data_IF_380540441128
#
_entry.id   IF_380540441128
#
_cell.length_a   1.000
_cell.length_b   1.000
_cell.length_c   1.000
_cell.angle_alpha   90.00
_cell.angle_beta   90.00
_cell.angle_gamma   90.00
#
_symmetry.space_group_name_H-M   'P 1'
#
loop_
_entity.id
_entity.type
_entity.pdbx_description
1 polymer ?
#
# COMPACT_ATOMS: atom_id res chain seq x y z
N UNK A 1 -8.69 -6.64 4.22
CA UNK A 1 -7.69 -7.41 3.93
C UNK A 1 -6.67 -8.01 4.60
N UNK A 2 -5.43 -7.50 5.59
CA UNK A 2 -4.56 -7.50 6.73
C UNK A 2 -4.97 -8.66 7.81
N UNK A 3 -5.81 -8.78 8.36
CA UNK A 3 -5.98 -9.90 9.32
C UNK A 3 -6.19 -11.05 8.77
N UNK A 4 -6.71 -10.84 7.47
CA UNK A 4 -6.77 -12.67 6.80
C UNK A 4 -5.93 -12.83 6.13
N UNK A 5 -4.79 -12.10 5.82
CA UNK A 5 -3.46 -12.87 5.00
C UNK A 5 -2.51 -12.42 5.82
N UNK A 6 -2.56 -11.62 6.46
CA UNK A 6 -0.91 -12.09 7.51
C UNK A 6 -0.72 -12.98 8.23
N UNK A 7 1.06 -13.88 8.29
CA UNK A 7 1.11 -14.10 8.91
C UNK A 7 2.50 -13.83 9.89
N UNK A 8 2.95 -14.80 11.29
CA UNK A 8 4.02 -14.66 11.76
C UNK A 8 5.46 -15.06 10.32
N UNK A 9 6.46 -14.10 10.57
CA UNK A 9 7.95 -14.71 9.94
C UNK A 9 7.38 -14.26 8.30
N UNK A 10 6.41 -13.57 7.57
CA UNK A 10 6.70 -13.30 6.21
C UNK A 10 7.85 -12.54 5.96
N UNK A 11 8.45 -13.46 4.78
CA UNK A 11 9.51 -12.34 4.47
C UNK A 11 8.98 -11.08 3.86
N UNK A 12 10.07 -10.07 3.42
CA UNK A 12 9.92 -9.11 3.06
C UNK A 12 9.25 -8.80 1.65
N UNK A 13 9.35 -9.85 0.92
CA UNK A 13 8.53 -9.81 -0.40
C UNK A 13 6.89 -9.81 -0.13
N UNK A 14 6.56 -10.57 0.65
CA UNK A 14 5.75 -10.98 0.98
C UNK A 14 4.50 -10.38 1.60
N UNK A 15 5.27 -9.44 2.31
CA UNK A 15 4.64 -8.17 3.16
C UNK A 15 4.33 -6.99 2.19
N UNK A 16 5.23 -6.99 1.58
CA UNK A 16 4.95 -5.93 0.60
C UNK A 16 4.06 -6.34 -0.37
N UNK A 17 3.56 -7.55 -1.17
CA UNK A 17 2.31 -8.09 -1.72
C UNK A 17 0.96 -7.78 -0.76
N UNK A 18 1.42 -8.34 0.50
CA UNK A 18 0.02 -7.64 1.26
C UNK A 18 -0.14 -6.39 1.12
N UNK A 19 0.80 -5.51 1.23
CA UNK A 19 0.29 -3.79 1.48
C UNK A 19 -0.20 -3.19 -0.05
N UNK A 20 0.43 -4.12 -1.03
CA UNK A 20 -0.18 -3.40 -2.31
C UNK A 20 -1.65 -4.29 -2.61
N UNK A 21 -2.34 -5.04 -2.13
CA UNK A 21 -3.60 -5.79 -1.83
C UNK A 21 -3.64 -4.62 -0.95
N UNK A 22 -3.63 -3.91 -0.15
CA UNK A 22 -4.38 -3.14 0.94
C UNK A 22 -4.61 -2.19 0.16
N UNK A 23 -3.50 -1.15 -0.53
CA UNK A 23 -3.82 -0.52 -1.42
C UNK A 23 -4.41 -0.15 -2.08
N UNK A 24 -5.24 -1.38 -2.68
CA UNK A 24 -5.87 -1.72 -3.92
C UNK A 24 -7.71 -1.84 -3.26
N UNK A 25 -7.37 -2.35 -1.74
CA UNK A 25 -8.65 -2.48 -1.40
C UNK A 25 -9.10 -0.94 -0.59
N UNK A 26 -8.67 -0.20 0.16
CA UNK A 26 -8.30 1.13 0.52
C UNK A 26 -9.40 1.80 -1.10
N UNK A 27 -8.67 1.98 -2.02
CA UNK A 27 -9.02 2.48 -3.33
C UNK A 27 -10.38 1.94 -4.18
N UNK A 28 -10.86 0.73 -3.52
CA UNK A 28 -12.06 0.36 -3.87
C UNK A 28 -13.30 0.55 -3.16
N UNK A 29 -12.70 1.02 -1.91
CA UNK A 29 -13.71 1.52 -0.73
C UNK A 29 -14.23 2.48 -0.31
N UNK A 30 -12.64 3.47 -0.47
CA UNK A 30 -13.23 4.95 0.11
C UNK A 30 -13.59 5.65 -1.51
N UNK A 31 -14.50 6.16 -1.22
CA UNK A 31 -14.88 7.66 -1.88
C UNK A 31 -14.11 8.41 -2.37
N UNK A 32 -12.94 8.82 -1.91
CA UNK A 32 -11.72 9.49 -2.06
C UNK A 32 -10.53 9.21 -1.60
N UNK A 33 -10.21 8.11 -2.05
CA UNK A 33 -8.75 7.53 -1.97
C UNK A 33 -7.81 8.58 -1.80
N UNK A 34 -6.69 8.47 -1.36
CA UNK A 34 -5.25 8.98 -1.18
C UNK A 34 -4.62 8.81 -2.58
N UNK A 35 -4.15 9.23 -3.57
CA UNK A 35 -3.48 8.86 -4.86
C UNK A 35 -2.06 7.98 -4.80
N UNK A 36 -1.54 8.64 -3.78
CA UNK A 36 0.19 8.40 -3.11
C UNK A 36 0.59 7.38 -2.02
N UNK A 37 0.98 6.48 -1.93
CA UNK A 37 1.20 5.82 -0.73
C UNK A 37 3.14 5.78 -0.64
N UNK A 38 3.95 6.25 0.73
CA UNK A 38 5.03 5.72 0.76
C UNK A 38 5.10 4.54 1.70
N UNK A 39 5.59 3.26 1.05
CA UNK A 39 6.21 2.10 1.84
C UNK A 39 7.80 2.20 2.36
N UNK A 40 7.81 2.54 4.03
CA UNK A 40 8.44 2.17 5.14
C UNK A 40 8.63 1.17 5.30
N UNK A 41 9.71 0.54 5.71
CA UNK A 41 10.43 -1.02 6.55
C UNK A 41 10.80 0.20 7.49
N UNK A 42 10.24 -0.71 9.01
CA UNK A 42 10.74 -0.66 9.87
C UNK A 42 11.38 -2.22 10.42
N UNK A 43 12.85 -1.88 10.99
CA UNK A 43 13.77 -2.69 11.52
C UNK A 43 14.76 -1.98 12.89
N UNK A 44 15.20 -2.85 13.13
CA UNK A 44 16.52 -3.17 14.26
C UNK A 44 17.47 -1.61 13.76
N UNK A 45 17.39 -1.78 12.50
CA UNK A 45 18.67 -0.74 12.04
C UNK A 45 17.58 0.86 11.65
N UNK A 46 16.55 0.74 12.02
CA UNK A 46 15.83 1.98 11.74
C UNK A 46 14.73 2.07 10.68
N UNK A 47 13.84 3.27 10.43
CA UNK A 47 13.09 3.44 9.66
C UNK A 47 13.25 3.39 8.08
N UNK A 48 13.23 2.81 7.27
CA UNK A 48 14.14 3.27 5.69
C UNK A 48 12.65 2.89 4.41
N UNK A 49 12.86 4.18 3.74
CA UNK A 49 11.71 3.86 2.68
C UNK A 49 12.34 2.98 1.72
N UNK A 50 11.02 2.07 1.40
CA UNK A 50 10.68 0.78 0.34
C UNK A 50 11.20 1.47 -1.05
N UNK A 51 9.55 2.08 -0.94
CA UNK A 51 9.26 2.19 -2.28
C UNK A 51 7.92 3.63 -2.54
N UNK A 52 7.79 3.81 -3.27
CA UNK A 52 7.02 5.31 -3.83
C UNK A 52 6.05 4.47 -4.36
N UNK A 53 4.21 4.04 -4.40
CA UNK A 53 3.55 3.66 -4.98
C UNK A 53 2.11 4.66 -4.99
N UNK A 54 3.04 5.39 -6.67
CA UNK A 54 1.47 6.04 -7.41
C UNK A 54 0.27 5.25 -7.69
N UNK A 55 -0.61 5.35 -7.10
CA UNK A 55 -1.62 4.56 -7.06
C UNK A 55 -2.79 5.11 -8.19
N UNK A 56 -2.26 6.50 -9.33
CA UNK A 56 -3.11 7.23 -9.84
C UNK A 56 -1.82 7.48 -11.04
N UNK A 57 -1.73 6.41 -12.47
CA UNK A 57 -1.71 7.11 -13.63
C UNK A 57 -2.93 6.90 -14.23
N UNK A 58 -3.89 8.09 -13.94
CA UNK A 58 -4.91 8.82 -14.93
C UNK A 58 -6.10 8.23 -14.38
N UNK A 59 -6.10 8.12 -13.43
CA UNK A 59 -8.11 8.87 -13.08
C UNK A 59 -8.07 9.95 -13.57
N UNK A 60 -9.19 9.85 -14.89
CA UNK A 60 -9.38 11.40 -15.41
C UNK A 60 -10.50 11.98 -14.32
N UNK A 61 -9.95 13.12 -13.63
CA UNK A 61 -10.87 13.62 -12.67
C UNK A 61 -12.28 14.20 -13.66
N UNK A 62 -13.33 13.60 -13.66
CA UNK A 62 -14.18 14.49 -14.06
C UNK A 62 -14.38 15.67 -13.81
N UNK A 63 -13.67 16.59 -14.82
CA UNK A 63 -13.90 18.14 -14.72
C UNK A 63 -15.39 18.58 -14.40
N UNK A 64 -15.99 18.68 -12.80
CA UNK A 64 -17.49 19.17 -12.75
C UNK A 64 -17.07 21.10 -13.34
#
# INVERSE_FOLDING_TARGET
MMDRHYKSGMTVEEAIDLVDKCIMEIRSRLVVAPPNFVIKIVDKDGAREYAWRESVKDAAVPLA
#
